data_IF_679979729598
#
_entry.id   IF_679979729598
#
_cell.length_a   1.000
_cell.length_b   1.000
_cell.length_c   1.000
_cell.angle_alpha   90.00
_cell.angle_beta   90.00
_cell.angle_gamma   90.00
#
_symmetry.space_group_name_H-M   'P 1'
#
loop_
_entity.id
_entity.type
_entity.pdbx_description
1 polymer ?
#
# COMPACT_ATOMS: atom_id res chain seq x y z
N UNK A 1 -8.55 7.29 -8.55
CA UNK A 1 -8.13 5.65 -7.78
C UNK A 1 -7.33 5.62 -6.93
N UNK A 2 -7.95 4.50 -5.98
CA UNK A 2 -7.47 4.02 -4.75
C UNK A 2 -5.95 2.70 -4.36
N UNK A 3 -5.22 3.33 -4.22
CA UNK A 3 -4.04 2.37 -3.89
C UNK A 3 -4.44 2.04 -2.17
N UNK A 4 -4.66 0.86 -1.93
CA UNK A 4 -4.47 -0.21 -0.68
C UNK A 4 -3.27 -0.49 -0.07
N UNK A 5 -2.53 -0.73 0.56
CA UNK A 5 -1.66 -1.60 1.03
C UNK A 5 -1.98 -2.45 2.69
N UNK A 6 -1.59 -3.95 2.58
CA UNK A 6 -1.86 -4.30 3.75
C UNK A 6 -0.38 -5.11 3.33
N UNK A 7 0.40 -4.92 5.11
CA UNK A 7 1.75 -5.63 5.13
C UNK A 7 1.28 -6.11 6.88
N UNK A 8 0.44 -6.09 7.32
CA UNK A 8 0.05 -6.11 8.53
C UNK A 8 0.17 -7.65 8.54
N UNK A 9 -0.11 -8.30 7.82
CA UNK A 9 0.44 -10.07 7.48
C UNK A 9 1.92 -10.73 7.68
N UNK A 10 2.38 -11.56 8.68
CA UNK A 10 3.75 -11.80 9.00
C UNK A 10 3.92 -12.59 7.72
N UNK A 11 3.02 -13.53 6.80
CA UNK A 11 4.18 -13.69 5.55
C UNK A 11 3.81 -13.47 4.08
N UNK A 12 2.58 -12.77 4.14
CA UNK A 12 2.43 -11.71 2.80
C UNK A 12 2.14 -10.29 3.08
N UNK A 13 1.44 -9.65 1.45
CA UNK A 13 2.09 -8.44 1.38
C UNK A 13 0.37 -8.09 0.24
N UNK A 14 -0.48 -7.11 0.33
CA UNK A 14 -1.64 -7.06 -0.12
C UNK A 14 -1.69 -5.91 -0.85
N UNK A 15 -1.56 -5.56 -1.78
CA UNK A 15 -1.99 -4.33 -2.59
C UNK A 15 -3.09 -4.37 -3.84
N UNK A 16 -4.12 -3.58 -3.39
CA UNK A 16 -5.25 -3.53 -4.01
C UNK A 16 -5.36 -2.44 -4.38
N UNK A 17 -6.05 -2.21 -6.03
CA UNK A 17 -5.93 -0.90 -6.74
C UNK A 17 -7.87 -1.20 -6.69
N UNK A 18 -8.22 0.24 -6.53
CA UNK A 18 -9.62 0.41 -6.30
C UNK A 18 -10.32 1.31 -6.97
N UNK A 19 -11.54 1.27 -8.11
CA UNK A 19 -12.26 2.50 -8.41
C UNK A 19 -13.32 2.37 -8.68
N UNK A 20 -13.94 3.79 -7.70
CA UNK A 20 -15.26 3.53 -7.33
C UNK A 20 -15.80 2.46 -6.95
N UNK A 21 -15.18 2.68 -5.65
CA UNK A 21 -15.36 1.28 -4.33
C UNK A 21 -15.49 -0.14 -4.76
N UNK A 22 -15.20 -0.49 -6.12
CA UNK A 22 -14.79 -1.42 -7.10
C UNK A 22 -13.30 -1.87 -6.81
N UNK A 23 -13.17 -3.12 -6.42
CA UNK A 23 -11.88 -3.92 -6.94
C UNK A 23 -11.55 -3.52 -7.91
N UNK A 24 -10.35 -3.20 -8.68
CA UNK A 24 -9.89 -3.31 -10.09
C UNK A 24 -9.09 -4.57 -10.38
N UNK A 25 -8.03 -4.89 -9.47
CA UNK A 25 -7.12 -5.54 -9.05
C UNK A 25 -6.56 -5.62 -7.65
N UNK A 26 -6.05 -7.21 -7.40
CA UNK A 26 -5.86 -7.94 -6.12
C UNK A 26 -4.17 -8.34 -6.48
N UNK A 27 -3.14 -7.99 -6.09
CA UNK A 27 -1.69 -8.35 -6.14
C UNK A 27 -1.03 -9.00 -4.64
N UNK A 28 -1.32 -10.51 -4.05
CA UNK A 28 -0.59 -10.76 -3.14
C UNK A 28 0.58 -11.40 -3.10
N UNK A 29 1.32 -10.75 -3.03
CA UNK A 29 3.15 -11.97 -2.54
C UNK A 29 3.37 -12.21 -1.23
N UNK A 30 4.18 -13.61 -1.52
CA UNK A 30 4.80 -13.74 -0.39
C UNK A 30 5.90 -13.50 0.17
N UNK A 31 6.18 -13.24 1.01
CA UNK A 31 7.29 -12.54 1.65
C UNK A 31 8.75 -13.31 2.03
N UNK A 32 8.89 -14.21 1.01
CA UNK A 32 10.07 -15.33 1.60
C UNK A 32 11.33 -14.09 0.62
N UNK A 33 11.98 -14.21 1.51
CA UNK A 33 13.73 -13.27 1.35
C UNK A 33 13.51 -12.54 0.42
N UNK A 34 12.13 -11.39 0.12
CA UNK A 34 13.00 -10.59 -0.78
C UNK A 34 12.74 -9.18 0.15
N UNK A 35 13.83 -8.42 -0.14
CA UNK A 35 13.86 -7.36 0.56
C UNK A 35 12.55 -5.85 -0.01
N UNK A 36 11.79 -6.32 -1.19
CA UNK A 36 11.39 -5.06 -1.40
C UNK A 36 9.52 -5.28 -2.12
N UNK A 37 9.00 -6.62 -1.07
CA UNK A 37 7.87 -7.33 -1.55
C UNK A 37 6.84 -5.98 -1.85
N UNK A 38 6.47 -4.96 -1.31
CA UNK A 38 5.98 -4.15 -1.52
C UNK A 38 5.80 -3.39 -2.46
N UNK A 39 6.78 -2.67 -2.72
CA UNK A 39 7.24 -2.02 -4.47
C UNK A 39 6.72 -2.64 -5.64
N UNK A 40 7.41 -4.28 -5.27
CA UNK A 40 6.80 -5.63 -6.42
C UNK A 40 5.51 -5.38 -6.39
N UNK A 41 5.09 -5.38 -5.79
CA UNK A 41 2.74 -5.63 -5.79
C UNK A 41 3.04 -4.31 -5.91
N UNK A 42 3.21 -2.88 -5.95
CA UNK A 42 2.41 -1.92 -6.06
C UNK A 42 3.07 -1.97 -7.77
N UNK A 43 4.52 -2.07 -8.30
CA UNK A 43 4.73 -2.19 -9.48
C UNK A 43 4.11 -3.21 -10.51
N UNK A 44 3.71 -4.42 -10.08
CA UNK A 44 2.92 -5.07 -10.73
C UNK A 44 1.38 -4.93 -10.90
N UNK A 45 0.85 -4.74 -9.88
CA UNK A 45 -0.70 -4.40 -9.56
C UNK A 45 -1.27 -3.23 -10.95
N UNK A 46 -0.16 -1.73 -10.44
CA UNK A 46 0.32 -0.52 -11.72
C UNK A 46 0.06 -1.00 -13.13
N UNK A 47 1.08 -1.70 -13.12
CA UNK A 47 1.56 -2.08 -14.93
C UNK A 47 0.37 -3.54 -15.25
N UNK A 48 0.01 -3.88 -14.61
CA UNK A 48 -1.61 -5.17 -15.03
C UNK A 48 -2.60 -4.51 -15.30
N UNK A 49 -2.71 -3.33 -14.81
CA UNK A 49 -3.79 -2.62 -15.19
C UNK A 49 -3.57 -1.33 -16.19
N UNK A 50 -2.51 -0.94 -16.12
CA UNK A 50 -1.95 -0.08 -17.40
C UNK A 50 -2.29 1.30 -16.77
N UNK A 51 -2.32 1.17 -15.61
CA UNK A 51 -2.31 2.58 -14.92
C UNK A 51 -0.75 3.32 -14.27
N UNK A 52 -0.54 4.59 -13.93
CA UNK A 52 0.18 5.19 -13.39
C UNK A 52 0.37 5.76 -12.16
N UNK A 53 0.85 5.95 -11.14
CA UNK A 53 1.13 6.81 -10.26
C UNK A 53 0.17 8.07 -10.51
N UNK A 54 0.05 8.40 -11.32
CA UNK A 54 -0.71 10.19 -11.39
C UNK A 54 -2.30 9.81 -11.80
N UNK A 55 -2.20 8.31 -11.84
CA UNK A 55 -3.91 8.17 -11.66
C UNK A 55 -4.49 7.85 -10.44
N UNK A 56 -3.63 7.95 -9.00
CA UNK A 56 -3.71 7.35 -7.77
C UNK A 56 -4.51 8.90 -7.23
N UNK A 57 -5.43 9.02 -6.83
CA UNK A 57 -6.07 9.73 -6.33
C UNK A 57 -5.76 9.80 -4.21
N UNK A 58 -5.86 8.33 -4.21
CA UNK A 58 -5.68 8.53 -2.98
C UNK A 58 -4.90 7.21 -2.31
N UNK A 59 -4.63 7.23 -1.30
CA UNK A 59 -3.84 5.73 -0.49
C UNK A 59 -4.19 5.50 0.23
N UNK A 60 -4.49 4.17 0.48
CA UNK A 60 -4.74 3.60 2.20
C UNK A 60 -3.29 2.81 2.53
N UNK A 61 -3.00 2.57 3.66
CA UNK A 61 -2.53 1.81 4.61
C UNK A 61 -3.38 0.91 5.39
N UNK A 62 -2.89 -0.49 6.01
CA UNK A 62 -3.05 -0.79 7.15
C UNK A 62 -2.20 -0.67 7.87
N UNK A 63 -3.36 0.02 9.01
CA UNK A 63 -2.33 1.06 10.57
C UNK A 63 -1.65 -0.21 11.61
N UNK A 64 -2.08 -1.25 11.25
CA UNK A 64 -2.05 -2.51 12.40
C UNK A 64 -3.74 -2.56 13.39
N UNK A 65 -3.58 -2.93 14.51
CA UNK A 65 -1.86 -4.17 14.66
C UNK A 65 -1.87 -5.38 13.72
N UNK A 66 -0.92 -6.13 13.54
CA UNK A 66 0.05 -6.30 13.04
C UNK A 66 2.01 -6.94 13.43
N UNK A 67 2.12 -7.80 12.02
CA UNK A 67 3.61 -7.60 12.15
C UNK A 67 4.13 -6.78 12.61
N UNK A 68 4.59 -6.27 13.44
CA UNK A 68 5.74 -5.31 13.58
C UNK A 68 6.54 -4.64 12.77
N UNK A 69 6.87 -5.04 11.91
CA UNK A 69 8.10 -5.13 10.67
C UNK A 69 7.18 -5.10 9.37
N UNK A 70 6.26 -6.04 9.54
CA UNK A 70 5.12 -5.53 8.07
C UNK A 70 4.42 -3.95 8.07
N UNK A 71 3.99 -3.48 9.07
CA UNK A 71 3.11 -2.48 9.81
C UNK A 71 4.50 -1.79 9.39
N UNK A 72 5.38 -1.66 9.91
CA UNK A 72 6.31 -0.13 9.36
C UNK A 72 6.78 0.09 8.43
N UNK A 73 7.02 -1.33 7.21
CA UNK A 73 7.22 -1.07 6.20
C UNK A 73 6.20 -0.66 5.38
N UNK A 74 5.32 -0.95 5.72
CA UNK A 74 3.77 -0.09 5.18
C UNK A 74 3.50 0.94 5.31
N UNK A 75 3.31 1.13 6.25
CA UNK A 75 3.01 2.48 6.66
C UNK A 75 4.69 3.69 6.43
N UNK A 76 5.63 3.26 6.54
CA UNK A 76 6.96 3.90 5.41
C UNK A 76 6.66 4.16 3.83
N UNK A 77 6.38 3.19 3.36
CA UNK A 77 6.25 3.41 2.18
C UNK A 77 5.07 3.98 1.39
N UNK A 78 3.60 3.69 2.32
CA UNK A 78 2.59 5.02 1.90
C UNK A 78 3.02 6.48 2.35
N UNK A 79 3.53 6.50 3.54
CA UNK A 79 4.22 7.77 4.11
C UNK A 79 4.86 8.52 2.94
N UNK A 80 5.95 7.45 2.36
CA UNK A 80 6.55 8.09 1.35
C UNK A 80 5.99 8.18 -0.06
N UNK A 81 5.37 7.96 -0.37
CA UNK A 81 4.11 8.30 -1.73
C UNK A 81 3.17 9.33 -1.40
N UNK A 82 2.52 8.87 -0.54
CA UNK A 82 1.89 10.40 0.04
C UNK A 82 3.00 11.86 -0.17
N UNK A 83 4.16 11.95 0.63
CA UNK A 83 4.68 13.39 0.29
C UNK A 83 5.36 13.16 -1.13
N UNK A 84 5.35 12.32 -1.53
CA UNK A 84 5.66 12.61 -3.46
C UNK A 84 4.36 12.85 -4.27
N UNK A 85 3.66 12.18 -4.16
CA UNK A 85 2.40 12.49 -5.05
C UNK A 85 1.09 13.77 -4.49
N UNK A 86 1.45 14.16 -3.11
CA UNK A 86 1.04 15.04 -2.48
C UNK A 86 -0.93 14.28 -2.13
N UNK A 87 -0.80 13.16 -2.54
CA UNK A 87 -2.41 12.68 -2.34
C UNK A 87 -2.79 12.67 -1.00
N UNK A 88 -4.07 12.64 -0.62
CA UNK A 88 -4.82 11.89 0.84
C UNK A 88 -4.07 10.22 0.69
N UNK A 89 -3.82 10.06 2.11
CA UNK A 89 -3.36 8.43 2.87
C UNK A 89 -4.31 8.62 3.67
N UNK A 90 -5.21 7.12 3.95
CA UNK A 90 -6.23 6.84 4.78
C UNK A 90 -6.71 8.84 5.47
N UNK A 91 -7.46 8.91 4.62
CA UNK A 91 -8.50 10.36 4.31
C UNK A 91 -7.74 11.91 5.11
N UNK A 92 -6.61 11.63 4.79
CA UNK A 92 -5.51 13.02 5.74
C UNK A 92 -4.08 13.12 4.80
N UNK A 93 -4.32 14.55 4.33
CA UNK A 93 -3.25 15.26 4.04
C UNK A 93 -2.04 14.88 4.50
N UNK A 94 -1.52 14.32 5.70
CA UNK A 94 -0.42 13.98 6.01
C UNK A 94 0.16 12.50 6.59
N UNK A 95 1.23 12.39 6.76
CA UNK A 95 1.68 10.91 7.36
C UNK A 95 0.87 10.37 8.41
N UNK A 96 1.24 8.85 8.66
CA UNK A 96 0.40 8.39 9.48
C UNK A 96 1.31 7.87 10.26
N UNK A 97 0.95 7.44 11.25
CA UNK A 97 2.09 6.67 12.18
C UNK A 97 1.53 5.24 12.41
N UNK A 98 2.20 3.80 12.52
CA UNK A 98 1.74 2.87 12.77
C UNK A 98 1.29 2.67 14.36
N UNK A 99 0.31 1.58 13.89
CA UNK A 99 -0.27 1.13 15.57
C UNK A 99 0.80 -0.09 15.41
N UNK A 100 1.02 -0.12 17.06
CA UNK A 100 1.08 -1.42 17.42
C UNK A 100 0.36 -2.11 18.40
N UNK A 101 0.67 -3.62 18.75
CA UNK A 101 0.16 -4.49 19.60
C UNK A 101 1.02 -3.83 21.32
#
# INVERSE_FOLDING_TARGET
MKLCIDTTDQTETKVILTKEEKIMNEVVLTREKRSQVVLEAISENLKSQQVTFEDIDELEVALGPGSFTGVRVGVSVANTLQFLLGIPLNGKLRSVEPVYE
#
